data_IF_527613446739
#
_entry.id   IF_527613446739
#
_cell.length_a   1.000
_cell.length_b   1.000
_cell.length_c   1.000
_cell.angle_alpha   90.00
_cell.angle_beta   90.00
_cell.angle_gamma   90.00
#
_symmetry.space_group_name_H-M   'P 1'
#
loop_
_entity.id
_entity.type
_entity.pdbx_description
1 polymer ?
#
# COMPACT_ATOMS: atom_id res chain seq x y z
N UNK A 1 -6.10 -23.82 -6.99
CA UNK A 1 -5.73 -23.01 -5.68
C UNK A 1 -5.63 -21.25 -6.18
N UNK A 2 -6.29 -20.45 -5.36
CA UNK A 2 -6.60 -18.90 -5.47
C UNK A 2 -5.41 -18.02 -5.78
N UNK A 3 -5.90 -17.01 -7.02
CA UNK A 3 -5.44 -15.91 -6.94
C UNK A 3 -5.75 -14.90 -5.99
N UNK A 4 -5.23 -13.86 -4.61
CA UNK A 4 -5.60 -13.59 -3.83
C UNK A 4 -5.00 -11.97 -3.87
N UNK A 5 -6.12 -11.01 -3.95
CA UNK A 5 -5.59 -9.58 -4.06
C UNK A 5 -5.97 -8.84 -1.92
N UNK A 6 -4.60 -8.52 -1.94
CA UNK A 6 -4.74 -7.91 -0.53
C UNK A 6 -4.35 -6.47 -0.41
N UNK A 7 -5.77 -5.86 -0.26
CA UNK A 7 -5.74 -3.85 -0.30
C UNK A 7 -5.86 -3.67 0.79
N UNK A 8 -5.27 -2.23 1.33
CA UNK A 8 -6.13 -1.87 2.14
C UNK A 8 -7.10 -0.96 2.18
N UNK A 9 -7.99 -0.90 3.36
CA UNK A 9 -9.40 -0.47 3.16
C UNK A 9 -9.49 1.17 3.22
N UNK A 10 -8.22 1.54 3.28
CA UNK A 10 -8.12 3.00 4.03
C UNK A 10 -7.13 4.00 3.79
N UNK A 11 -6.56 4.49 4.37
CA UNK A 11 -5.22 5.81 3.62
C UNK A 11 -3.88 5.13 3.82
N UNK A 12 -4.24 3.81 4.30
CA UNK A 12 -2.77 3.23 4.08
C UNK A 12 -2.32 2.96 5.89
N UNK A 13 -1.33 2.46 5.77
CA UNK A 13 -0.65 1.56 7.31
C UNK A 13 -1.84 0.93 8.43
N UNK A 14 -2.82 0.70 7.26
CA UNK A 14 -3.42 -0.68 7.90
C UNK A 14 -3.03 -1.75 8.45
N UNK A 15 -1.91 -2.06 8.61
CA UNK A 15 -1.04 -3.57 8.91
C UNK A 15 -1.15 -4.58 7.87
N UNK A 16 -1.13 -4.04 6.26
CA UNK A 16 -0.54 -5.12 5.65
C UNK A 16 -0.05 -6.06 5.52
N UNK A 17 1.10 -5.40 5.96
CA UNK A 17 2.78 -6.37 6.06
C UNK A 17 2.47 -8.04 7.04
N UNK A 18 1.59 -7.54 8.41
CA UNK A 18 1.50 -8.68 9.09
C UNK A 18 -0.06 -9.43 8.40
N UNK A 19 -0.89 -9.02 8.05
CA UNK A 19 -1.73 -10.11 6.99
C UNK A 19 -1.05 -10.92 5.51
N UNK A 20 -0.10 -10.02 5.17
CA UNK A 20 1.07 -10.97 4.16
C UNK A 20 1.77 -11.91 4.74
N UNK A 21 1.77 -11.79 5.86
CA UNK A 21 3.26 -12.99 6.88
C UNK A 21 2.17 -14.17 7.28
N UNK A 22 0.79 -13.44 7.20
CA UNK A 22 -0.16 -14.49 8.22
C UNK A 22 -0.19 -15.48 6.82
N UNK A 23 -0.21 -15.18 5.75
CA UNK A 23 -0.45 -15.86 4.30
C UNK A 23 0.67 -16.30 3.78
N UNK A 24 1.62 -15.93 4.33
CA UNK A 24 3.10 -15.66 3.34
C UNK A 24 3.66 -17.44 3.14
N UNK A 25 3.32 -17.80 4.35
CA UNK A 25 3.71 -19.83 4.66
C UNK A 25 3.02 -20.60 3.77
N UNK A 26 1.65 -20.30 3.55
CA UNK A 26 0.52 -20.46 2.66
C UNK A 26 0.71 -20.61 1.12
N UNK A 27 1.39 -19.50 0.76
CA UNK A 27 1.40 -18.94 -0.75
C UNK A 27 2.84 -19.19 -1.95
N UNK A 28 2.69 -19.90 -2.90
CA UNK A 28 3.95 -19.72 -3.87
C UNK A 28 4.74 -18.51 -4.41
N UNK A 29 3.88 -17.49 -4.54
CA UNK A 29 4.14 -16.24 -4.92
C UNK A 29 3.59 -14.77 -4.17
N UNK A 30 4.24 -13.98 -3.95
CA UNK A 30 3.83 -12.75 -3.33
C UNK A 30 4.22 -11.85 -4.33
N UNK A 31 3.35 -11.13 -4.66
CA UNK A 31 3.11 -10.05 -6.04
C UNK A 31 2.88 -8.12 -5.35
N UNK A 32 3.72 -7.92 -5.98
CA UNK A 32 3.90 -5.89 -5.91
C UNK A 32 3.60 -6.00 -6.98
N UNK A 33 2.42 -4.99 -7.02
CA UNK A 33 1.74 -4.94 -8.35
C UNK A 33 1.48 -3.10 -8.64
N UNK A 34 1.97 -2.48 -7.75
CA UNK A 34 1.61 -1.00 -7.83
C UNK A 34 2.57 -0.34 -7.09
N UNK A 35 3.27 0.47 -7.47
CA UNK A 35 3.46 1.87 -6.58
C UNK A 35 4.78 1.77 -7.03
N UNK A 36 5.58 1.67 -5.50
CA UNK A 36 7.20 2.01 -5.87
C UNK A 36 8.03 1.94 -4.57
N UNK A 37 9.33 2.82 -4.04
CA UNK A 37 9.58 2.65 -2.75
C UNK A 37 8.89 4.21 -2.01
N UNK A 38 7.98 4.49 -2.36
CA UNK A 38 7.11 5.37 -1.35
C UNK A 38 6.42 4.78 -0.46
N UNK A 39 6.08 3.60 -0.14
CA UNK A 39 5.47 2.73 0.80
C UNK A 39 6.32 2.35 1.86
N UNK A 40 6.60 1.81 2.87
CA UNK A 40 7.12 0.95 3.87
C UNK A 40 6.67 0.29 4.74
N UNK A 41 6.80 -0.92 4.66
CA UNK A 41 6.14 -2.23 5.14
C UNK A 41 7.08 -2.56 6.39
N UNK A 42 6.33 -2.38 7.49
CA UNK A 42 7.63 -3.24 8.46
C UNK A 42 6.71 -4.43 8.80
N UNK A 43 7.51 -5.58 9.14
CA UNK A 43 7.28 -6.90 8.97
C UNK A 43 7.90 -7.74 10.47
N UNK A 44 7.51 -7.79 11.72
CA UNK A 44 7.98 -8.95 12.85
C UNK A 44 7.94 -10.29 12.64
N UNK A 45 9.10 -11.12 12.55
CA UNK A 45 9.32 -12.23 12.38
C UNK A 45 10.42 -12.79 13.10
N UNK A 46 10.50 -13.45 14.59
CA UNK A 46 10.90 -13.98 15.53
C UNK A 46 11.52 -12.87 16.55
N UNK A 47 10.54 -11.36 16.55
CA UNK A 47 10.75 -10.52 17.43
C UNK A 47 11.85 -9.64 16.59
N UNK A 48 12.20 -9.69 15.17
CA UNK A 48 13.38 -8.47 14.98
C UNK A 48 12.49 -7.86 13.47
N UNK A 49 12.45 -6.84 13.21
CA UNK A 49 11.59 -6.11 12.53
C UNK A 49 12.57 -6.05 11.36
N UNK A 50 11.85 -6.08 9.93
CA UNK A 50 12.56 -5.89 8.53
C UNK A 50 11.52 -4.62 8.06
N UNK A 51 12.24 -3.39 7.33
CA UNK A 51 11.55 -2.70 7.24
C UNK A 51 11.74 -2.57 5.52
N UNK A 52 10.54 -2.96 4.42
CA UNK A 52 10.59 -3.47 2.95
C UNK A 52 9.91 -1.70 2.66
N UNK A 53 10.84 -1.61 1.70
CA UNK A 53 9.88 -0.52 0.80
C UNK A 53 9.95 -0.59 -0.60
N UNK A 54 10.53 -1.37 -1.65
CA UNK A 54 10.74 -1.85 -2.78
C UNK A 54 10.21 -2.95 -2.93
N UNK A 55 10.82 -4.09 -2.12
CA UNK A 55 11.01 -5.49 -2.15
C UNK A 55 9.66 -5.73 -1.77
N UNK A 56 8.83 -6.75 -2.56
CA UNK A 56 7.70 -8.01 -2.00
C UNK A 56 7.75 -8.35 -0.37
N UNK A 57 6.65 -8.15 0.42
CA UNK A 57 6.86 -8.89 1.66
C UNK A 57 7.17 -10.22 1.88
N UNK A 58 6.85 -11.57 1.11
CA UNK A 58 7.22 -12.78 0.45
C UNK A 58 8.75 -13.08 0.64
N UNK A 59 9.50 -11.60 0.46
CA UNK A 59 11.25 -12.35 0.35
C UNK A 59 11.46 -12.69 1.60
N UNK A 60 10.73 -12.31 2.37
CA UNK A 60 10.60 -12.96 4.22
C UNK A 60 10.78 -14.60 4.49
N UNK A 61 9.98 -14.73 3.37
CA UNK A 61 9.10 -16.14 3.52
C UNK A 61 10.24 -17.49 2.89
N UNK A 62 10.73 -18.25 2.94
CA UNK A 62 11.23 -19.57 2.64
C UNK A 62 10.36 -20.42 1.72
N UNK A 63 10.44 -20.10 0.70
CA UNK A 63 9.99 -21.08 -0.35
C UNK A 63 8.76 -20.28 -1.44
N UNK A 64 8.79 -19.49 -0.62
CA UNK A 64 8.06 -18.25 -1.71
C UNK A 64 8.91 -17.46 -2.65
N UNK A 65 8.51 -17.33 -3.76
CA UNK A 65 8.29 -16.61 -5.10
C UNK A 65 8.21 -15.02 -4.74
N UNK A 66 9.15 -14.22 -4.65
CA UNK A 66 8.75 -12.48 -4.49
C UNK A 66 8.85 -11.97 -5.75
N UNK A 67 7.54 -11.02 -6.38
CA UNK A 67 7.86 -10.59 -7.91
C UNK A 67 7.50 -9.42 -7.66
N UNK A 68 8.17 -8.70 -8.28
CA UNK A 68 7.78 -6.79 -8.68
C UNK A 68 7.59 -6.94 -9.96
N UNK A 69 5.64 -6.59 -10.25
CA UNK A 69 4.83 -6.94 -11.50
C UNK A 69 5.84 -5.24 -12.59
N UNK A 70 4.80 -5.52 -13.18
CA UNK A 70 5.15 -4.31 -14.22
C UNK A 70 4.30 -3.08 -14.07
N UNK A 71 3.17 -3.16 -13.25
CA UNK A 71 2.95 -2.23 -12.20
C UNK A 71 3.70 -1.48 -11.59
N UNK A 72 4.71 -1.68 -10.99
CA UNK A 72 5.33 -0.90 -9.88
C UNK A 72 6.63 0.10 -10.69
N UNK A 73 6.55 0.84 -10.11
CA UNK A 73 8.13 1.95 -10.72
C UNK A 73 9.35 1.75 -9.91
N UNK A 74 10.79 0.99 -10.22
CA UNK A 74 11.85 0.39 -10.05
C UNK A 74 12.38 1.49 -9.41
N UNK A 75 13.34 2.05 -7.96
CA UNK A 75 14.89 2.70 -8.00
C UNK A 75 15.62 1.87 -7.86
N UNK A 76 16.17 1.55 -8.75
CA UNK A 76 17.46 0.51 -8.39
C UNK A 76 18.49 0.62 -7.39
N UNK A 77 18.56 2.22 -7.23
CA UNK A 77 19.71 2.04 -5.75
C UNK A 77 18.82 1.31 -4.66
N UNK A 78 17.38 2.05 -4.44
CA UNK A 78 17.16 1.25 -3.18
C UNK A 78 16.52 -0.55 -3.56
N UNK A 79 16.40 -0.51 -4.27
CA UNK A 79 16.04 -2.04 -4.79
C UNK A 79 17.37 -2.76 -4.14
N UNK A 80 18.60 -1.95 -5.00
CA UNK A 80 19.96 -3.05 -4.37
C UNK A 80 20.40 -2.99 -2.98
N UNK A 81 20.09 -2.00 -2.25
CA UNK A 81 20.39 -2.00 -0.75
C UNK A 81 19.62 -1.84 -0.03
N UNK A 82 18.14 -2.33 -0.59
CA UNK A 82 17.53 -3.54 0.90
C UNK A 82 17.55 -4.45 0.03
N UNK A 83 18.46 -5.54 -1.08
CA UNK A 83 18.51 -6.76 -1.13
C UNK A 83 19.84 -6.82 -0.62
N UNK A 84 20.74 -6.10 -0.51
CA UNK A 84 22.30 -5.93 -0.04
C UNK A 84 22.13 -5.91 1.41
N UNK A 85 21.28 -5.28 2.35
CA UNK A 85 20.71 -5.59 3.65
C UNK A 85 20.09 -6.18 4.42
N UNK A 86 19.05 -7.12 3.52
CA UNK A 86 18.42 -8.65 3.17
C UNK A 86 19.12 -9.54 3.66
N UNK A 87 20.31 -9.64 2.40
CA UNK A 87 21.67 -10.74 2.29
C UNK A 87 22.67 -10.46 3.66
N UNK A 88 22.60 -9.38 4.21
CA UNK A 88 23.53 -9.26 5.19
C UNK A 88 23.14 -9.79 6.61
N UNK A 89 21.94 -9.88 6.38
CA UNK A 89 21.17 -10.48 7.64
C UNK A 89 20.67 -11.98 7.65
N UNK A 90 21.26 -12.74 6.50
CA UNK A 90 21.12 -14.02 6.16
C UNK A 90 19.93 -14.28 5.87
N UNK A 91 18.96 -13.58 4.90
CA UNK A 91 17.99 -13.88 3.70
C UNK A 91 18.43 -13.73 2.61
N UNK A 92 17.79 -15.25 1.73
CA UNK A 92 17.88 -15.49 1.01
C UNK A 92 16.85 -14.52 -0.03
N UNK A 93 17.86 -13.74 -0.71
CA UNK A 93 16.79 -12.69 -2.05
C UNK A 93 17.43 -13.61 -3.45
N UNK A 94 17.65 -14.65 -3.62
CA UNK A 94 18.05 -15.19 -5.13
C UNK A 94 16.90 -15.41 -5.55
N UNK A 95 15.67 -15.71 -5.21
CA UNK A 95 14.40 -16.02 -5.60
C UNK A 95 13.44 -14.77 -6.25
N UNK A 96 14.13 -13.67 -5.98
CA UNK A 96 13.22 -12.13 -6.25
C UNK A 96 13.41 -12.11 -7.73
N UNK A 97 12.56 -12.11 -8.33
CA UNK A 97 11.98 -12.01 -9.97
C UNK A 97 11.27 -10.74 -10.37
N UNK A 98 12.03 -9.68 -11.19
CA UNK A 98 11.69 -8.20 -11.39
C UNK A 98 11.21 -8.63 -12.91
N UNK A 99 9.89 -7.92 -13.36
CA UNK A 99 9.28 -7.84 -14.30
C UNK A 99 10.01 -6.82 -14.97
N UNK A 100 9.95 -7.56 -16.54
CA UNK A 100 10.97 -6.60 -17.68
C UNK A 100 10.65 -5.43 -18.41
N UNK A 101 9.22 -5.77 -17.83
CA UNK A 101 8.03 -4.28 -18.39
C UNK A 101 8.26 -3.30 -16.80
N UNK A 102 8.49 -3.37 -15.88
CA UNK A 102 8.27 -2.74 -14.88
C UNK A 102 9.19 -1.34 -15.11
N UNK A 103 9.08 0.05 -14.61
CA UNK A 103 9.64 1.15 -15.54
C UNK A 103 10.43 1.35 -14.32
N UNK A 104 11.56 2.04 -14.56
CA UNK A 104 12.80 2.70 -13.85
C UNK A 104 12.37 4.30 -13.25
N UNK A 105 12.54 4.62 -11.93
CA UNK A 105 13.12 5.84 -11.82
C UNK A 105 14.46 6.47 -11.60
N UNK A 106 15.04 7.07 -12.97
CA UNK A 106 16.09 7.37 -13.24
C UNK A 106 16.13 8.73 -12.98
N UNK A 107 17.37 9.10 -12.25
CA UNK A 107 17.56 10.21 -11.58
C UNK A 107 16.81 12.04 -11.65
N UNK A 108 16.50 11.68 -12.87
CA UNK A 108 15.78 13.31 -13.44
C UNK A 108 14.55 13.51 -12.74
N UNK A 109 13.64 11.96 -12.78
CA UNK A 109 12.43 12.03 -12.02
C UNK A 109 12.51 11.97 -10.32
N UNK A 110 13.47 11.69 -9.54
CA UNK A 110 13.66 12.39 -8.43
C UNK A 110 14.20 13.70 -8.25
N UNK A 111 14.46 14.32 -8.98
CA UNK A 111 14.85 15.99 -9.24
C UNK A 111 13.42 16.39 -9.40
N UNK A 112 12.43 15.97 -10.23
CA UNK A 112 11.33 16.79 -10.90
C UNK A 112 10.19 16.53 -9.27
N UNK A 113 10.86 15.56 -9.19
CA UNK A 113 9.25 15.15 -8.04
C UNK A 113 9.52 16.27 -6.79
N UNK A 114 10.86 16.14 -6.42
CA UNK A 114 11.69 17.72 -4.93
C UNK A 114 11.28 19.14 -5.57
N UNK A 115 11.58 19.43 -7.04
CA UNK A 115 11.44 20.92 -7.05
C UNK A 115 10.14 21.14 -7.77
N UNK A 116 9.18 20.14 -7.74
CA UNK A 116 7.70 20.15 -8.13
C UNK A 116 7.12 20.89 -6.80
N UNK A 117 7.34 20.33 -5.71
CA UNK A 117 6.75 20.36 -4.54
C UNK A 117 7.43 21.67 -4.12
N UNK A 118 8.75 22.32 -4.00
CA UNK A 118 9.06 22.84 -3.71
C UNK A 118 8.31 24.72 -4.57
N UNK A 119 7.77 24.14 -5.76
CA UNK A 119 7.44 25.13 -6.86
C UNK A 119 6.39 25.53 -6.53
N UNK A 120 5.53 24.22 -5.78
CA UNK A 120 4.15 24.54 -5.48
C UNK A 120 3.59 24.98 -4.35
N UNK A 121 4.99 24.70 -3.20
CA UNK A 121 4.65 25.59 -1.98
C UNK A 121 3.78 25.06 -1.13
N UNK A 122 2.66 26.33 -0.97
CA UNK A 122 1.33 26.12 -0.16
C UNK A 122 0.56 24.85 -0.69
N UNK A 123 0.58 24.71 -2.21
CA UNK A 123 -0.18 23.61 -2.61
C UNK A 123 0.43 22.47 -2.94
N UNK A 124 1.43 22.37 -2.50
CA UNK A 124 2.12 21.25 -2.01
C UNK A 124 1.15 19.69 -1.68
N UNK A 125 1.44 18.79 -2.62
CA UNK A 125 0.83 17.53 -1.98
C UNK A 125 1.04 16.77 -0.94
N UNK A 126 2.34 16.81 -0.62
CA UNK A 126 3.10 16.26 0.06
C UNK A 126 3.83 14.92 -0.12
N UNK A 127 4.25 14.60 -1.52
CA UNK A 127 4.66 13.88 -1.92
C UNK A 127 5.95 13.35 -1.50
N UNK A 128 6.54 11.91 -1.65
CA UNK A 128 7.65 11.39 -1.05
C UNK A 128 8.73 11.67 -1.01
N UNK A 129 8.79 12.58 -2.33
CA UNK A 129 10.18 13.01 -3.00
C UNK A 129 11.04 11.62 -3.96
N UNK A 130 10.61 11.36 -4.03
CA UNK A 130 11.58 9.73 -4.67
C UNK A 130 10.85 8.98 -6.12
N UNK A 131 10.58 10.49 -6.71
CA UNK A 131 10.47 10.26 -8.17
C UNK A 131 8.98 9.40 -8.71
N UNK A 132 8.03 8.89 -7.91
CA UNK A 132 7.24 8.08 -7.85
C UNK A 132 6.25 8.85 -9.07
N UNK A 133 5.07 9.84 -8.70
CA UNK A 133 4.83 10.60 -9.59
C UNK A 133 5.22 10.63 -10.69
N UNK A 134 6.42 11.34 -11.37
CA UNK A 134 6.99 11.81 -12.65
C UNK A 134 6.99 10.62 -13.01
N UNK A 135 7.42 9.38 -12.36
CA UNK A 135 7.93 8.26 -13.06
C UNK A 135 6.71 7.54 -14.01
N UNK A 136 5.13 7.51 -12.94
CA UNK A 136 4.15 7.55 -13.52
C UNK A 136 2.94 8.22 -14.57
N UNK A 137 3.89 9.71 -14.66
CA UNK A 137 3.27 10.30 -15.35
C UNK A 137 3.76 9.98 -17.24
N UNK A 138 5.57 9.52 -16.74
CA UNK A 138 6.16 9.19 -17.92
C UNK A 138 5.48 8.23 -18.25
N UNK A 139 5.62 7.10 -17.82
CA UNK A 139 4.38 5.71 -18.04
C UNK A 139 3.18 6.18 -19.22
N UNK A 140 2.50 7.12 -18.70
CA UNK A 140 1.17 7.21 -19.24
C UNK A 140 1.35 8.42 -20.64
N UNK A 141 2.66 8.78 -20.65
CA UNK A 141 3.18 9.34 -22.16
C UNK A 141 3.62 8.66 -22.74
N UNK A 142 4.13 7.40 -22.52
CA UNK A 142 5.02 6.82 -23.32
C UNK A 142 6.11 7.23 -23.31
N UNK A 143 7.30 7.64 -22.88
CA UNK A 143 8.39 8.60 -22.72
C UNK A 143 9.66 7.82 -20.96
N UNK A 144 8.83 6.58 -20.86
CA UNK A 144 8.85 5.96 -19.84
C UNK A 144 10.25 5.09 -19.66
N UNK A 145 11.06 4.86 -19.40
CA UNK A 145 12.25 4.04 -19.15
C UNK A 145 11.79 2.68 -18.54
N UNK A 146 11.65 1.46 -19.49
CA UNK A 146 11.54 0.05 -18.66
C UNK A 146 12.80 -0.87 -18.46
N UNK A 147 12.85 -1.56 -17.23
CA UNK A 147 14.01 -2.31 -16.92
C UNK A 147 14.57 -3.13 -18.34
N UNK A 148 13.76 -3.78 -19.16
CA UNK A 148 14.45 -4.34 -20.47
C UNK A 148 15.18 -3.42 -21.09
N UNK A 149 15.16 -1.46 -21.24
CA UNK A 149 15.43 -1.17 -21.95
C UNK A 149 17.59 -1.28 -21.54
N UNK A 150 17.41 -1.64 -19.89
CA UNK A 150 19.18 -1.77 -19.69
C UNK A 150 19.58 -2.40 -20.42
N UNK A 151 19.26 -3.44 -21.24
CA UNK A 151 19.89 -4.52 -21.98
C UNK A 151 20.34 -4.20 -23.13
N UNK A 152 19.77 -3.26 -23.35
CA UNK A 152 19.89 -2.35 -25.10
C UNK A 152 20.43 -0.90 -24.46
N UNK A 153 21.94 -0.35 -24.38
CA UNK A 153 22.48 0.38 -23.92
C UNK A 153 22.06 1.61 -25.47
N UNK A 154 21.65 1.29 -26.94
CA UNK A 154 21.71 2.27 -27.78
C UNK A 154 19.84 2.91 -27.49
N UNK A 155 19.09 1.61 -27.37
CA UNK A 155 17.43 2.18 -27.18
C UNK A 155 17.71 2.96 -25.71
N UNK A 156 18.76 2.39 -24.33
CA UNK A 156 18.50 3.44 -23.08
C UNK A 156 18.39 4.48 -23.63
N UNK A 157 19.62 4.91 -24.59
CA UNK A 157 20.23 5.84 -24.30
C UNK A 157 19.17 7.03 -25.26
N UNK A 158 18.57 6.73 -26.50
CA UNK A 158 18.06 7.45 -26.99
C UNK A 158 16.92 7.53 -26.60
N UNK A 159 16.00 6.53 -25.70
CA UNK A 159 14.83 7.24 -24.98
C UNK A 159 15.26 8.21 -23.80
N UNK A 160 16.41 8.00 -22.93
CA UNK A 160 17.02 9.20 -22.24
C UNK A 160 16.86 10.40 -22.94
N UNK A 161 17.75 10.33 -23.85
CA UNK A 161 17.68 11.97 -24.40
C UNK A 161 16.28 12.29 -25.00
N UNK A 162 15.41 11.56 -25.48
CA UNK A 162 14.38 11.84 -25.66
C UNK A 162 13.67 12.69 -24.59
N UNK A 163 13.24 11.65 -23.48
CA UNK A 163 12.81 12.39 -22.14
C UNK A 163 13.81 13.43 -21.29
N UNK A 164 14.73 14.13 -21.38
CA UNK A 164 15.61 15.11 -21.13
C UNK A 164 14.96 16.06 -21.93
N UNK A 165 15.15 15.79 -23.27
CA UNK A 165 14.53 16.92 -24.42
C UNK A 165 13.67 17.58 -23.50
N UNK A 166 12.53 17.28 -23.34
CA UNK A 166 11.40 17.83 -22.37
C UNK A 166 11.85 18.62 -21.04
N UNK A 167 12.63 17.57 -20.41
CA UNK A 167 11.98 17.86 -18.85
C UNK A 167 13.36 19.26 -18.86
N UNK A 168 14.30 18.82 -19.68
CA UNK A 168 15.35 20.08 -19.38
C UNK A 168 14.58 20.87 -19.56
N UNK A 169 14.09 21.11 -20.31
CA UNK A 169 13.51 22.28 -20.78
C UNK A 169 12.71 23.14 -19.32
N UNK A 170 11.69 22.38 -18.83
CA UNK A 170 11.09 22.20 -17.60
C UNK A 170 12.51 22.89 -16.43
N UNK A 171 13.36 21.67 -16.33
CA UNK A 171 14.19 22.18 -15.00
C UNK A 171 14.69 23.32 -15.52
N UNK A 172 15.35 24.29 -16.52
CA UNK A 172 16.10 25.26 -16.54
C UNK A 172 15.05 26.51 -16.60
N UNK A 173 14.07 26.17 -17.69
CA UNK A 173 13.29 27.57 -17.93
C UNK A 173 12.12 27.60 -16.92
N UNK A 174 11.65 26.63 -16.50
CA UNK A 174 10.45 26.89 -15.44
C UNK A 174 10.92 27.23 -14.09
N UNK A 175 11.91 25.95 -13.32
CA UNK A 175 12.84 25.70 -12.06
C UNK A 175 13.55 26.23 -12.04
N UNK A 176 14.74 27.00 -12.98
CA UNK A 176 15.77 27.53 -12.89
C UNK A 176 16.76 26.45 -12.43
N UNK A 177 16.79 25.17 -12.42
CA UNK A 177 17.97 24.27 -12.38
C UNK A 177 18.71 24.42 -13.77
N UNK A 178 19.82 23.60 -13.03
CA UNK A 178 20.60 22.78 -13.91
C UNK A 178 20.15 21.66 -14.94
N UNK A 179 20.54 21.70 -16.45
CA UNK A 179 19.96 20.70 -16.96
C UNK A 179 20.90 19.45 -16.63
N UNK A 180 20.55 18.28 -16.94
CA UNK A 180 20.97 16.87 -16.12
C UNK A 180 21.43 16.32 -17.79
N UNK A 181 22.67 16.14 -17.69
CA UNK A 181 23.18 15.31 -19.00
C UNK A 181 22.89 14.02 -19.12
N UNK A 182 22.86 13.56 -20.26
CA UNK A 182 22.43 11.81 -20.54
C UNK A 182 22.93 10.90 -20.10
N UNK A 183 24.68 11.46 -20.46
CA UNK A 183 25.61 10.64 -19.85
C UNK A 183 25.72 9.80 -18.32
N UNK A 184 25.36 10.95 -17.65
CA UNK A 184 25.30 11.10 -16.33
C UNK A 184 24.06 9.97 -15.73
N UNK A 185 22.82 9.93 -16.87
CA UNK A 185 21.75 8.94 -16.43
C UNK A 185 21.83 7.94 -16.87
N UNK A 186 22.68 7.59 -18.34
CA UNK A 186 22.95 6.29 -18.68
C UNK A 186 23.62 5.60 -17.83
N UNK A 187 25.06 6.08 -17.75
CA UNK A 187 26.04 5.16 -16.70
C UNK A 187 25.52 5.08 -15.44
N UNK A 188 24.76 6.47 -14.80
CA UNK A 188 24.10 5.38 -13.60
C UNK A 188 23.27 4.17 -13.28
N UNK A 189 22.71 4.33 -14.49
CA UNK A 189 21.06 2.79 -14.71
C UNK A 189 22.38 1.53 -15.17
N UNK A 190 22.98 2.16 -16.11
CA UNK A 190 23.96 1.10 -16.33
C UNK A 190 25.01 0.43 -15.55
N UNK A 191 25.51 0.96 -14.53
CA UNK A 191 25.70 0.60 -13.36
C UNK A 191 24.84 -1.22 -12.36
N UNK A 192 23.54 -0.87 -12.55
CA UNK A 192 22.83 -2.38 -12.03
C UNK A 192 22.71 -2.91 -12.69
N UNK A 193 22.80 -3.03 -13.87
CA UNK A 193 22.66 -3.65 -15.26
C UNK A 193 22.80 -4.90 -15.32
N UNK A 194 23.79 -5.53 -14.58
CA UNK A 194 24.17 -6.34 -14.96
C UNK A 194 24.03 -7.74 -13.54
N UNK A 195 23.63 -7.13 -12.69
CA UNK A 195 22.86 -7.35 -11.24
C UNK A 195 21.90 -7.63 -11.37
N UNK A 196 20.68 -6.80 -12.15
CA UNK A 196 19.67 -7.28 -12.13
C UNK A 196 19.03 -8.00 -13.50
N UNK A 197 19.93 -8.36 -14.22
CA UNK A 197 19.95 -9.35 -14.91
C UNK A 197 19.18 -10.72 -15.12
N UNK A 198 19.99 -11.52 -13.77
CA UNK A 198 19.36 -13.09 -13.67
C UNK A 198 18.19 -12.84 -13.15
N UNK A 199 17.38 -11.44 -12.56
CA UNK A 199 16.10 -11.50 -11.72
C UNK A 199 15.23 -10.98 -12.84
N UNK A 200 15.20 -10.45 -14.14
CA UNK A 200 14.63 -10.44 -15.35
C UNK A 200 13.37 -11.15 -15.71
N UNK A 201 12.10 -11.26 -15.80
CA UNK A 201 11.48 -12.04 -16.01
C UNK A 201 10.13 -11.30 -17.23
N UNK A 202 9.32 -12.05 -17.77
CA UNK A 202 8.55 -11.90 -18.43
C UNK A 202 7.14 -12.38 -16.92
N UNK A 203 6.92 -11.79 -15.98
CA UNK A 203 6.13 -12.23 -14.75
C UNK A 203 5.04 -12.32 -15.16
N UNK A 204 4.14 -11.57 -16.27
CA UNK A 204 3.02 -12.08 -16.61
C UNK A 204 2.85 -13.86 -17.20
N UNK A 205 3.43 -14.31 -17.78
CA UNK A 205 3.72 -15.54 -18.51
C UNK A 205 4.28 -16.49 -17.28
N UNK A 206 4.81 -15.96 -16.55
CA UNK A 206 5.46 -16.45 -15.37
C UNK A 206 4.14 -16.79 -14.35
N UNK A 207 3.33 -15.80 -13.76
CA UNK A 207 2.27 -15.55 -12.85
C UNK A 207 1.19 -16.80 -13.76
N UNK A 208 1.01 -16.82 -15.03
CA UNK A 208 -0.46 -17.34 -16.10
C UNK A 208 0.24 -18.69 -15.54
N UNK A 209 1.61 -19.16 -15.92
CA UNK A 209 1.74 -20.93 -15.53
C UNK A 209 1.76 -21.25 -14.23
N UNK A 210 1.91 -20.12 -13.40
CA UNK A 210 1.88 -20.73 -11.77
C UNK A 210 0.53 -20.93 -11.31
N UNK A 211 -0.26 -20.15 -12.00
CA UNK A 211 -2.01 -20.47 -11.77
C UNK A 211 -2.48 -21.33 -12.43
N UNK A 212 -1.90 -21.66 -13.85
CA UNK A 212 -2.74 -23.02 -13.95
C UNK A 212 -1.12 -24.53 -13.74
N UNK A 213 -0.53 -24.27 -12.88
CA UNK A 213 0.13 -25.44 -12.35
C UNK A 213 -0.63 -25.37 -10.93
N UNK A 214 -1.65 -24.45 -10.53
CA UNK A 214 -2.52 -24.87 -8.99
C UNK A 214 -1.57 -24.18 -8.24
N UNK A 215 -0.51 -23.56 -8.35
CA UNK A 215 0.13 -22.42 -7.32
C UNK A 215 -0.87 -21.00 -7.01
N UNK A 216 -0.62 -20.86 -5.68
CA UNK A 216 -1.55 -19.86 -5.10
C UNK A 216 -0.02 -18.29 -5.15
N UNK A 217 -1.11 -17.52 -5.43
CA UNK A 217 -0.36 -16.08 -5.83
C UNK A 217 -1.33 -15.21 -5.11
N UNK A 218 -0.36 -14.46 -4.11
CA UNK A 218 -0.97 -13.34 -3.36
C UNK A 218 -0.15 -12.04 -3.71
N UNK A 219 -1.19 -11.35 -4.73
CA UNK A 219 -0.69 -9.82 -4.87
C UNK A 219 -0.91 -8.71 -3.89
N UNK A 220 0.29 -7.96 -3.41
CA UNK A 220 -0.55 -6.97 -2.36
C UNK A 220 -0.36 -5.50 -2.81
N UNK A 221 -0.87 -4.89 -2.36
CA UNK A 221 -1.34 -3.31 -2.84
C UNK A 221 0.17 -2.67 -2.08
N UNK A 222 0.85 -1.88 -2.78
CA UNK A 222 1.39 -0.90 -1.71
C UNK A 222 0.98 0.15 -1.19
N UNK A 223 -0.09 0.33 -1.41
CA UNK A 223 -1.08 2.06 -0.84
C UNK A 223 -2.57 1.13 -0.61
N UNK A 224 -3.33 2.22 -0.21
CA UNK A 224 -4.92 1.87 0.39
C UNK A 224 -5.64 2.15 -0.97
N UNK A 225 -6.88 1.83 -0.47
CA UNK A 225 -8.18 2.28 -1.61
C UNK A 225 -8.34 3.60 -1.44
N UNK A 226 -8.14 4.31 -0.57
CA UNK A 226 -8.74 6.13 -0.28
C UNK A 226 -7.38 6.76 -0.74
N UNK A 227 -6.05 6.01 -1.52
CA UNK A 227 -4.93 6.76 -2.33
C UNK A 227 -4.64 6.36 -3.25
N UNK A 228 -5.96 5.58 -3.81
CA UNK A 228 -5.97 5.03 -5.31
C UNK A 228 -6.03 6.25 -6.04
N UNK A 229 -5.15 6.25 -7.16
CA UNK A 229 -5.25 7.68 -8.19
C UNK A 229 -6.98 8.14 -8.76
N UNK A 230 -7.65 7.13 -9.08
CA UNK A 230 -9.06 7.07 -9.90
C UNK A 230 -9.86 7.05 -8.97
N UNK A 231 -10.06 5.89 -7.68
CA UNK A 231 -10.70 6.07 -6.36
C UNK A 231 -10.25 6.56 -4.91
N UNK A 232 -9.37 7.26 -4.85
CA UNK A 232 -9.33 7.57 -3.68
C UNK A 232 -9.80 9.11 -3.51
N UNK A 233 -8.54 9.62 -2.53
CA UNK A 233 -8.62 11.08 -2.12
C UNK A 233 -8.47 12.28 -3.32
N UNK A 234 -8.54 12.27 -4.11
CA UNK A 234 -8.06 12.84 -5.04
C UNK A 234 -7.82 14.11 -4.89
N UNK A 235 -6.69 15.63 -4.86
CA UNK A 235 -5.68 15.07 -5.34
C UNK A 235 -4.64 14.49 -4.40
N UNK A 236 -5.01 14.25 -3.31
CA UNK A 236 -3.85 13.44 -2.33
C UNK A 236 -4.18 11.80 -1.72
N UNK A 237 -3.83 11.49 -3.18
CA UNK A 237 -3.27 10.17 -3.77
C UNK A 237 -2.02 9.72 -4.11
N UNK A 238 -1.66 8.33 -3.93
CA UNK A 238 -0.51 7.75 -4.98
C UNK A 238 -0.95 8.04 -6.45
N UNK A 239 0.15 7.95 -7.55
CA UNK A 239 0.19 8.29 -8.82
C UNK A 239 -0.08 6.82 -9.36
N UNK A 240 -0.60 5.60 -8.59
CA UNK A 240 -0.81 4.55 -9.04
C UNK A 240 -2.34 3.59 -8.67
N UNK A 241 -2.97 2.47 -9.07
CA UNK A 241 -3.89 2.00 -8.84
C UNK A 241 -3.78 0.96 -7.94
N UNK A 242 -3.86 1.72 -6.07
CA UNK A 242 -3.84 0.70 -5.74
C UNK A 242 -5.18 -0.34 -4.99
N UNK A 243 -6.04 -0.40 -5.84
CA UNK A 243 -7.42 -1.09 -5.75
C UNK A 243 -6.96 -2.51 -6.71
N UNK A 244 -8.13 -3.55 -5.64
CA UNK A 244 -7.95 -4.90 -6.88
C UNK A 244 -8.16 -5.41 -7.70
N UNK A 245 -8.76 -3.91 -8.58
CA UNK A 245 -8.45 -4.09 -10.29
C UNK A 245 -6.77 -3.69 -10.94
N UNK A 246 -6.02 -3.37 -9.82
CA UNK A 246 -5.10 -2.68 -10.02
C UNK A 246 -3.85 -3.26 -10.41
N UNK A 247 -4.53 -4.53 -9.81
CA UNK A 247 -3.42 -6.00 -9.30
C UNK A 247 -3.53 -6.77 -10.83
N UNK A 248 -4.60 -6.86 -11.54
CA UNK A 248 -4.57 -7.45 -13.07
C UNK A 248 -3.90 -6.50 -13.93
N UNK A 249 -3.92 -4.97 -14.08
CA UNK A 249 -3.27 -4.75 -14.99
C UNK A 249 -1.65 -3.97 -14.50
N UNK A 250 -1.19 -4.79 -13.27
CA UNK A 250 0.40 -4.15 -12.55
C UNK A 250 0.70 -5.67 -12.47
N UNK A 251 0.24 -7.03 -12.97
CA UNK A 251 0.55 -8.01 -13.12
C UNK A 251 1.07 -9.07 -14.27
N UNK A 252 -0.58 -8.23 -14.97
CA UNK A 252 -0.67 -9.27 -16.32
C UNK A 252 -1.80 -10.42 -16.07
N UNK A 253 -1.96 -10.43 -15.01
CA UNK A 253 -2.87 -11.62 -14.51
C UNK A 253 -4.18 -10.92 -15.29
N UNK A 254 -5.32 -11.84 -15.75
CA UNK A 254 -6.56 -11.10 -15.99
C UNK A 254 -7.72 -11.41 -14.69
N UNK A 255 -8.68 -10.60 -14.65
CA UNK A 255 -9.50 -10.22 -13.68
C UNK A 255 -10.70 -11.48 -13.64
N UNK A 256 -10.86 -12.48 -14.12
CA UNK A 256 -11.51 -13.53 -14.31
C UNK A 256 -10.53 -14.60 -13.17
N UNK A 257 -9.43 -14.80 -12.85
CA UNK A 257 -8.38 -16.11 -12.69
C UNK A 257 -8.59 -15.05 -11.01
N UNK A 258 -8.47 -14.01 -10.54
CA UNK A 258 -8.87 -13.36 -9.09
C UNK A 258 -10.12 -13.97 -8.45
N UNK A 259 -9.90 -14.79 -7.36
CA UNK A 259 -10.58 -15.74 -6.10
C UNK A 259 -11.19 -15.00 -5.40
N UNK A 260 -10.31 -13.91 -4.87
CA UNK A 260 -10.73 -13.19 -3.75
C UNK A 260 -9.77 -12.19 -3.55
N UNK A 261 -10.64 -11.04 -3.08
CA UNK A 261 -10.14 -10.23 -2.19
C UNK A 261 -10.12 -9.54 -0.71
N UNK A 262 -8.85 -9.88 -0.20
CA UNK A 262 -8.81 -9.54 1.18
C UNK A 262 -8.52 -7.98 1.69
N UNK A 263 -9.47 -7.26 1.70
CA UNK A 263 -9.11 -6.08 2.84
C UNK A 263 -8.38 -5.78 3.85
N UNK A 264 -7.79 -5.02 4.35
CA UNK A 264 -7.32 -4.37 5.42
C UNK A 264 -7.96 -3.91 6.14
N UNK A 265 -8.65 -3.52 7.34
CA UNK A 265 -9.12 -2.19 8.03
C UNK A 265 -8.30 -2.36 9.21
N UNK A 266 -8.35 -1.21 10.03
CA UNK A 266 -7.87 -0.70 10.89
C UNK A 266 -9.34 -0.86 12.31
N UNK A 267 -9.27 -0.99 13.21
CA UNK A 267 -9.92 -0.70 14.05
C UNK A 267 -10.43 0.76 14.03
N UNK A 268 -9.29 1.52 14.26
CA UNK A 268 -9.68 2.85 14.09
C UNK A 268 -8.90 3.73 12.52
N UNK A 269 -9.40 4.69 12.40
CA UNK A 269 -8.38 5.14 11.15
C UNK A 269 -7.24 6.24 10.98
N UNK A 270 -6.37 5.92 10.46
CA UNK A 270 -5.14 6.84 10.73
C UNK A 270 -5.02 7.10 8.85
N UNK A 271 -4.40 8.44 8.86
CA UNK A 271 -3.90 9.35 7.82
C UNK A 271 -2.47 9.25 7.88
N UNK A 272 -1.86 9.79 6.93
CA UNK A 272 -0.63 10.55 6.78
C UNK A 272 -0.60 11.55 5.50
N UNK A 273 0.24 12.59 5.61
CA UNK A 273 0.18 14.05 4.65
C UNK A 273 -1.31 14.25 4.87
N UNK A 274 -1.65 15.30 4.08
CA UNK A 274 -2.84 16.20 3.77
C UNK A 274 -4.03 15.22 3.04
N UNK A 275 -5.37 16.02 2.99
CA UNK A 275 -6.36 15.76 2.66
C UNK A 275 -7.44 15.22 3.37
N UNK A 276 -8.96 14.97 3.08
CA UNK A 276 -9.94 14.97 3.74
C UNK A 276 -9.70 13.63 4.63
N UNK A 277 -10.19 13.96 6.15
CA UNK A 277 -10.03 12.90 6.68
C UNK A 277 -11.36 13.22 8.03
N UNK A 278 -12.74 13.00 7.43
CA UNK A 278 -14.08 13.08 8.46
C UNK A 278 -13.94 12.87 10.07
N UNK A 279 -13.44 11.61 10.14
CA UNK A 279 -12.97 11.19 11.64
C UNK A 279 -12.11 11.23 12.13
N UNK A 280 -11.11 12.28 11.32
CA UNK A 280 -9.96 13.25 12.27
C UNK A 280 -10.46 13.51 13.91
N UNK A 281 -9.50 12.93 14.73
CA UNK A 281 -9.29 13.45 16.51
C UNK A 281 -8.32 14.34 16.95
N UNK A 282 -9.07 15.77 16.58
CA UNK A 282 -7.90 16.94 17.71
C UNK A 282 -7.75 16.91 18.91
N UNK A 283 -8.20 16.02 19.49
CA UNK A 283 -8.29 15.86 21.24
C UNK A 283 -7.55 14.82 21.59
N UNK A 284 -7.36 15.01 23.11
CA UNK A 284 -6.99 13.61 23.96
C UNK A 284 -7.45 12.29 23.57
N UNK A 285 -7.82 12.04 22.76
CA UNK A 285 -8.70 10.83 22.45
C UNK A 285 -7.30 10.67 21.15
N UNK A 286 -7.34 11.51 20.19
CA UNK A 286 -6.70 11.40 18.67
C UNK A 286 -5.12 10.77 19.10
N UNK A 287 -4.60 11.60 20.31
CA UNK A 287 -3.77 11.25 20.98
C UNK A 287 -3.46 9.98 21.84
N UNK A 288 -4.23 9.51 22.31
CA UNK A 288 -4.48 8.15 23.01
C UNK A 288 -3.93 7.31 21.46
N UNK A 289 -5.52 7.29 21.19
CA UNK A 289 -4.82 6.43 19.40
C UNK A 289 -3.89 6.99 18.82
N UNK A 290 -2.72 7.54 19.10
CA UNK A 290 -1.65 7.53 18.40
C UNK A 290 -0.60 6.91 19.09
N UNK A 291 -0.70 7.60 20.50
CA UNK A 291 0.32 6.84 21.47
C UNK A 291 0.04 5.18 21.70
N UNK A 292 -0.95 4.48 22.59
CA UNK A 292 -1.50 3.13 22.02
C UNK A 292 -1.06 2.66 21.37
N UNK A 293 -1.36 3.26 19.79
CA UNK A 293 -1.62 2.36 19.00
C UNK A 293 0.17 2.64 18.09
N UNK A 294 1.14 3.38 18.67
CA UNK A 294 2.51 3.57 18.18
C UNK A 294 2.23 3.87 16.80
N UNK A 295 1.39 5.18 16.29
CA UNK A 295 1.00 5.63 15.47
C UNK A 295 2.09 6.72 14.75
N UNK A 296 3.34 5.94 14.59
CA UNK A 296 4.58 7.00 14.31
C UNK A 296 4.99 6.21 12.29
N UNK A 297 5.31 7.18 11.62
CA UNK A 297 5.87 6.94 10.63
C UNK A 297 7.50 5.62 10.67
N UNK A 298 7.15 4.70 10.00
CA UNK A 298 8.01 3.81 10.27
C UNK A 298 9.59 4.61 9.55
N UNK A 299 9.50 5.34 8.56
CA UNK A 299 10.56 6.01 8.09
C UNK A 299 11.51 7.54 8.81
N UNK A 300 9.83 8.15 9.38
CA UNK A 300 10.40 9.50 9.39
C UNK A 300 10.26 9.64 10.37
N UNK A 301 9.52 8.81 11.47
CA UNK A 301 9.26 9.08 12.86
C UNK A 301 7.80 10.16 12.97
N UNK A 302 7.22 10.95 11.39
CA UNK A 302 6.14 11.50 11.87
C UNK A 302 5.14 11.00 12.56
N UNK A 303 4.80 11.74 13.64
CA UNK A 303 3.25 11.30 13.70
C UNK A 303 1.71 11.05 12.84
N UNK A 304 1.09 10.13 12.85
CA UNK A 304 -0.04 10.05 12.16
C UNK A 304 -1.15 10.86 12.47
N UNK A 305 -2.11 11.16 11.95
CA UNK A 305 -3.49 11.56 12.29
C UNK A 305 -4.26 10.51 12.58
N UNK A 306 -5.15 10.39 13.67
CA UNK A 306 -6.02 9.38 14.36
C UNK A 306 -7.34 9.81 14.10
N UNK A 307 -8.10 9.13 13.54
CA UNK A 307 -9.77 9.36 14.17
C UNK A 307 -10.35 7.60 14.59
N UNK A 308 -12.11 8.01 14.67
CA UNK A 308 -12.82 6.88 14.43
C UNK A 308 -12.71 5.75 13.17
N UNK A 309 -12.82 4.84 13.35
CA UNK A 309 -13.55 3.83 12.40
C UNK A 309 -14.15 4.19 11.43
N UNK A 310 -13.91 4.19 10.08
CA UNK A 310 -15.12 4.99 9.24
C UNK A 310 -15.75 4.05 8.35
N UNK A 311 -17.13 3.09 8.59
CA UNK A 311 -17.37 2.43 8.26
C UNK A 311 -18.08 2.52 6.67
N UNK A 312 -18.13 3.89 6.34
CA UNK A 312 -18.82 4.27 4.95
C UNK A 312 -17.03 4.57 4.24
N UNK A 313 -16.43 4.45 4.59
CA UNK A 313 -15.06 4.09 3.37
C UNK A 313 -15.10 2.42 3.91
N UNK A 314 -15.03 1.73 4.38
CA UNK A 314 -15.51 0.60 4.31
C UNK A 314 -16.00 0.14 3.69
N UNK A 315 -17.48 0.37 3.57
CA UNK A 315 -18.18 0.31 2.36
C UNK A 315 -17.88 0.52 0.81
N UNK A 316 -17.11 1.70 1.11
CA UNK A 316 -17.12 1.89 -0.35
C UNK A 316 -15.51 1.42 -0.54
N UNK A 317 -14.67 0.80 0.10
CA UNK A 317 -13.76 0.08 -0.17
C UNK A 317 -14.31 -1.24 -0.65
N UNK A 318 -15.51 -2.05 -0.13
CA UNK A 318 -15.77 -3.43 -0.51
C UNK A 318 -16.36 -3.07 -2.11
N UNK A 319 -17.23 -2.03 -2.21
CA UNK A 319 -18.21 -2.06 -3.20
C UNK A 319 -17.21 -1.88 -4.81
N UNK A 320 -15.33 -1.22 -4.14
CA UNK A 320 -14.75 -0.47 -5.11
C UNK A 320 -13.79 -2.10 -5.47
N UNK A 321 -13.17 -2.72 -4.75
CA UNK A 321 -12.42 -3.64 -4.40
C UNK A 321 -13.22 -5.16 -4.93
N UNK A 322 -14.67 -5.29 -4.93
CA UNK A 322 -15.07 -6.50 -4.68
C UNK A 322 -14.75 -7.26 -3.35
N UNK A 323 -14.46 -6.73 -2.07
CA UNK A 323 -14.17 -7.31 -0.95
C UNK A 323 -14.67 -8.66 -1.02
N UNK A 324 -14.37 -9.89 -0.53
CA UNK A 324 -14.71 -10.97 -0.06
C UNK A 324 -14.82 -11.08 1.95
N UNK A 325 -13.71 -10.41 1.89
CA UNK A 325 -13.20 -10.97 3.66
C UNK A 325 -12.13 -9.68 3.89
N UNK A 326 -12.63 -9.39 5.32
CA UNK A 326 -11.84 -8.29 6.30
C UNK A 326 -10.79 -8.59 7.14
N UNK A 327 -9.76 -8.26 7.20
CA UNK A 327 -8.80 -8.53 8.52
C UNK A 327 -9.10 -7.24 9.59
N UNK A 328 -9.43 -7.13 10.20
CA UNK A 328 -9.59 -6.46 11.12
C UNK A 328 -8.06 -6.15 11.98
N UNK A 329 -7.53 -5.02 11.98
CA UNK A 329 -6.29 -4.81 12.94
C UNK A 329 -6.02 -4.05 13.90
N UNK A 330 -5.26 -4.44 15.21
CA UNK A 330 -5.59 -3.26 16.14
C UNK A 330 -6.72 -3.33 17.39
N UNK A 331 -7.47 -3.99 17.03
CA UNK A 331 -8.69 -4.30 17.72
C UNK A 331 -8.16 -3.97 19.56
N UNK A 332 -7.02 -4.18 19.83
CA UNK A 332 -6.04 -4.42 21.53
C UNK A 332 -6.00 -2.74 22.01
N UNK A 333 -5.77 -1.86 21.09
CA UNK A 333 -5.78 -0.51 21.01
C UNK A 333 -7.21 -0.04 21.25
N UNK A 334 -7.81 -0.12 21.17
CA UNK A 334 -9.55 0.16 21.91
C UNK A 334 -10.19 -0.72 23.28
N UNK A 335 -8.96 -0.62 23.78
CA UNK A 335 -9.06 -1.42 25.23
C UNK A 335 -9.34 -0.28 26.28
N UNK A 336 -10.22 -0.67 27.12
CA UNK A 336 -10.38 0.51 28.10
C UNK A 336 -10.56 1.61 28.11
N UNK A 337 -11.67 1.62 26.70
CA UNK A 337 -12.55 2.77 25.99
C UNK A 337 -14.24 2.05 26.86
N UNK A 338 -14.66 3.17 27.12
CA UNK A 338 -15.88 3.01 27.90
C UNK A 338 -17.20 2.90 26.38
N UNK A 339 -16.71 3.86 25.38
CA UNK A 339 -17.57 3.72 24.60
C UNK A 339 -16.80 3.64 23.13
N UNK A 340 -17.39 3.25 21.94
CA UNK A 340 -16.33 3.34 21.34
C UNK A 340 -17.45 4.04 19.80
N UNK A 341 -17.26 5.23 19.24
CA UNK A 341 -17.90 5.69 18.14
C UNK A 341 -17.48 4.87 16.42
N UNK A 342 -18.45 4.83 15.86
CA UNK A 342 -18.11 4.19 14.41
C UNK A 342 -19.08 4.87 13.64
N UNK A 343 -18.95 5.47 12.38
CA UNK A 343 -18.67 6.26 11.53
C UNK A 343 -19.56 5.74 10.41
N UNK A 344 -21.12 5.76 10.69
CA UNK A 344 -21.89 5.15 9.70
C UNK A 344 -22.56 6.18 8.75
N UNK A 345 -22.42 7.46 8.46
CA UNK A 345 -23.05 8.28 7.80
C UNK A 345 -21.82 9.29 8.09
N UNK A 346 -22.45 10.71 6.61
CA UNK A 346 -22.15 11.89 6.52
C UNK A 346 -23.22 12.60 6.70
N UNK A 347 -22.83 13.59 7.53
CA UNK A 347 -23.58 14.86 6.93
C UNK A 347 -23.29 15.88 6.27
N UNK A 348 -23.43 16.59 5.08
CA UNK A 348 -22.62 17.31 4.16
C UNK A 348 -24.21 18.37 3.86
N UNK A 349 -24.08 19.11 4.71
CA UNK A 349 -24.83 20.49 4.35
C UNK A 349 -26.26 20.31 4.71
N UNK A 350 -26.40 19.88 6.27
CA UNK A 350 -27.38 19.46 6.40
C UNK A 350 -28.30 17.83 5.97
N UNK A 351 -27.44 17.25 5.40
CA UNK A 351 -28.24 16.40 4.38
C UNK A 351 -27.54 15.04 4.29
N UNK A 352 -27.91 14.05 5.02
CA UNK A 352 -27.68 12.75 5.28
C UNK A 352 -27.00 12.09 3.97
N UNK A 353 -26.01 11.56 4.28
CA UNK A 353 -25.24 10.74 2.97
C UNK A 353 -24.94 9.21 3.75
N UNK A 354 -25.26 8.23 3.55
CA UNK A 354 -25.00 6.71 4.02
C UNK A 354 -23.82 6.43 2.72
N UNK A 355 -23.64 6.69 1.60
CA UNK A 355 -22.06 6.94 1.22
C UNK A 355 -20.84 7.24 0.98
N UNK A 356 -20.08 7.59 0.06
CA UNK A 356 -18.79 8.65 0.14
C UNK A 356 -19.50 9.27 -0.71
N UNK A 357 -19.27 10.85 -0.71
CA UNK A 357 -19.75 11.47 -1.56
C UNK A 357 -18.73 11.47 -2.73
N UNK A 358 -19.19 11.75 -4.23
CA UNK A 358 -18.62 11.92 -5.09
C UNK A 358 -17.73 12.90 -5.20
N UNK A 359 -18.28 14.05 -4.76
CA UNK A 359 -17.71 15.28 -5.18
C UNK A 359 -16.56 15.19 -3.28
N UNK A 360 -15.50 16.02 -4.17
CA UNK A 360 -14.47 16.03 -3.12
C UNK A 360 -14.34 16.88 -2.44
N UNK A 361 -14.96 17.83 -2.60
CA UNK A 361 -15.53 19.63 -1.86
C UNK A 361 -16.49 18.73 -0.69
N UNK A 362 -18.00 18.06 -1.43
CA UNK A 362 -18.20 17.66 -0.26
C UNK A 362 -17.76 16.67 1.13
N UNK A 363 -16.77 16.03 0.43
CA UNK A 363 -16.06 14.80 1.15
C UNK A 363 -15.57 15.56 2.11
N UNK A 364 -14.42 16.86 1.81
CA UNK A 364 -13.73 17.55 2.54
C UNK A 364 -14.90 17.95 3.64
N UNK A 365 -15.51 18.36 3.31
CA UNK A 365 -16.59 19.14 4.93
C UNK A 365 -17.92 18.09 5.25
N UNK A 366 -17.34 17.08 4.83
CA UNK A 366 -18.38 16.03 5.35
C UNK A 366 -18.02 15.88 7.10
N UNK A 367 -19.08 15.67 7.53
CA UNK A 367 -19.06 15.90 9.25
C UNK A 367 -20.09 14.52 9.44
N UNK A 368 -18.96 13.65 10.33
CA UNK A 368 -19.15 12.29 10.27
C UNK A 368 -20.73 12.06 11.20
N UNK A 369 -21.21 10.57 11.02
CA UNK A 369 -22.34 10.83 11.65
C UNK A 369 -21.81 9.19 12.64
N UNK A 370 -22.08 8.68 13.84
CA UNK A 370 -21.86 8.43 14.89
C UNK A 370 -22.77 7.13 15.37
N UNK A 371 -22.61 6.00 15.21
CA UNK A 371 -23.46 5.26 16.28
C UNK A 371 -22.06 4.65 17.29
N UNK A 372 -22.78 4.96 18.72
CA UNK A 372 -22.06 4.93 19.87
C UNK A 372 -21.83 3.17 20.45
N UNK A 373 -20.94 2.37 20.14
CA UNK A 373 -20.58 0.68 20.91
C UNK A 373 -20.33 0.94 21.95
N UNK A 374 -20.68 -0.03 22.72
CA UNK A 374 -20.30 -0.34 24.42
C UNK A 374 -18.96 -0.90 23.73
N UNK A 375 -17.87 0.16 24.72
CA UNK A 375 -16.21 -0.69 25.05
C UNK A 375 -16.41 -2.03 25.51
N UNK A 376 -15.31 -2.01 26.10
CA UNK A 376 -14.40 -2.97 26.89
C UNK A 376 -13.08 -2.79 27.64
N UNK A 377 -13.32 -3.37 28.96
CA UNK A 377 -12.01 -3.22 29.81
C UNK A 377 -11.03 -4.13 29.53
N UNK A 378 -10.99 -4.87 29.35
CA UNK A 378 -10.41 -6.30 29.80
C UNK A 378 -9.21 -6.41 28.47
N UNK A 379 -8.28 -6.80 29.18
CA UNK A 379 -7.04 -7.37 28.11
C UNK A 379 -7.18 -8.46 26.80
N UNK A 380 -7.40 -7.74 25.84
CA UNK A 380 -7.71 -9.08 24.44
C UNK A 380 -6.48 -9.60 24.07
N UNK A 381 -5.38 -9.21 24.48
CA UNK A 381 -4.03 -9.73 24.12
C UNK A 381 -3.52 -10.91 24.16
N UNK A 382 -4.45 -11.69 24.77
CA UNK A 382 -3.88 -13.22 25.47
C UNK A 382 -5.46 -13.68 24.19
N UNK A 383 -6.02 -13.13 23.65
CA UNK A 383 -7.52 -13.93 23.54
C UNK A 383 -6.47 -15.03 21.98
N UNK A 384 -7.28 -15.98 21.51
CA UNK A 384 -7.07 -16.70 20.65
C UNK A 384 -8.25 -17.60 19.82
N UNK A 385 -9.61 -17.41 20.33
CA UNK A 385 -10.88 -17.77 19.66
C UNK A 385 -11.52 -16.36 19.69
N UNK A 386 -12.74 -16.18 18.85
CA UNK A 386 -13.43 -15.45 18.91
C UNK A 386 -14.43 -15.23 20.01
N UNK A 387 -14.39 -16.73 20.32
CA UNK A 387 -15.55 -16.60 21.89
C UNK A 387 -14.84 -16.04 23.16
N UNK A 388 -12.93 -16.09 23.04
CA UNK A 388 -12.45 -15.40 24.27
C UNK A 388 -12.64 -14.09 24.46
N UNK A 389 -13.20 -13.22 23.38
CA UNK A 389 -12.95 -11.93 23.58
C UNK A 389 -14.77 -11.63 24.55
N UNK A 390 -14.23 -10.49 25.00
CA UNK A 390 -15.02 -9.94 25.75
C UNK A 390 -16.77 -9.69 24.86
N UNK A 391 -17.72 -9.85 25.64
CA UNK A 391 -19.43 -9.64 24.46
C UNK A 391 -19.51 -8.20 23.77
N UNK A 392 -18.66 -7.32 24.69
CA UNK A 392 -18.91 -5.76 23.66
C UNK A 392 -17.77 -5.82 22.48
N UNK A 393 -16.40 -6.70 22.28
CA UNK A 393 -15.71 -6.58 21.62
C UNK A 393 -16.05 -7.57 20.18
N UNK A 394 -16.84 -8.55 20.73
CA UNK A 394 -17.70 -9.77 19.71
C UNK A 394 -18.86 -8.58 19.01
N UNK A 395 -19.34 -7.85 19.68
CA UNK A 395 -20.47 -7.19 18.97
C UNK A 395 -20.04 -5.94 17.99
N UNK A 396 -18.72 -5.59 18.43
CA UNK A 396 -17.99 -4.66 17.84
C UNK A 396 -17.56 -5.08 16.50
N UNK A 397 -17.20 -6.07 16.17
CA UNK A 397 -16.40 -7.01 14.78
C UNK A 397 -17.96 -7.30 14.37
N UNK A 398 -18.93 -7.76 14.76
CA UNK A 398 -20.13 -8.18 14.22
C UNK A 398 -20.90 -7.02 13.60
N UNK A 399 -20.88 -6.09 14.43
CA UNK A 399 -21.51 -4.77 13.92
C UNK A 399 -20.49 -4.31 12.83
N UNK A 400 -19.43 -4.15 12.62
CA UNK A 400 -18.46 -3.42 11.60
C UNK A 400 -18.76 -4.57 10.19
N UNK A 401 -18.81 -5.80 10.42
CA UNK A 401 -19.03 -6.98 9.28
C UNK A 401 -20.24 -5.94 8.90
N UNK A 402 -21.23 -6.45 9.36
CA UNK A 402 -22.45 -5.60 8.52
C UNK A 402 -22.27 -4.35 8.27
N UNK A 403 -21.46 -3.29 8.76
CA UNK A 403 -21.85 -1.49 8.33
C UNK A 403 -20.98 -2.16 6.96
N UNK A 404 -19.94 -2.75 6.90
CA UNK A 404 -18.83 -2.74 5.59
C UNK A 404 -19.56 -3.77 4.85
N UNK A 405 -19.95 -4.37 5.04
CA UNK A 405 -21.51 -5.44 3.44
C UNK A 405 -20.29 -6.43 3.73
N UNK A 406 -18.70 -6.58 3.93
CA UNK A 406 -18.70 -7.95 3.41
C UNK A 406 -17.47 -8.46 5.02
N UNK A 407 -17.71 -10.20 5.09
CA UNK A 407 -16.98 -10.63 6.55
C UNK A 407 -15.98 -10.48 6.75
N UNK A 408 -15.75 -10.36 8.39
CA UNK A 408 -14.47 -10.08 8.94
C UNK A 408 -13.88 -11.51 9.49
N UNK A 409 -12.93 -12.01 8.61
CA UNK A 409 -12.21 -13.41 9.00
C UNK A 409 -11.36 -13.28 9.65
N UNK A 410 -10.83 -12.32 9.82
CA UNK A 410 -9.54 -12.35 11.10
C UNK A 410 -9.53 -11.19 12.01
N UNK A 411 -8.98 -10.95 13.10
CA UNK A 411 -8.94 -10.21 14.20
C UNK A 411 -7.87 -10.29 14.50
N UNK A 412 -7.19 -9.08 14.51
CA UNK A 412 -5.31 -8.83 14.80
C UNK A 412 -5.99 -8.01 16.80
N UNK A 413 -5.21 -8.95 17.24
CA UNK A 413 -5.45 -8.33 18.84
C UNK A 413 -4.49 -8.05 19.07
N UNK A 414 -3.48 -7.97 18.85
CA UNK A 414 -2.16 -7.52 19.38
C UNK A 414 -0.55 -7.09 17.92
N UNK A 415 0.33 -6.83 18.25
CA UNK A 415 1.47 -6.98 17.07
C UNK A 415 1.60 -7.83 16.40
N UNK A 416 1.96 -9.10 17.21
CA UNK A 416 2.92 -10.32 16.73
C UNK A 416 1.55 -10.61 16.21
N UNK A 417 2.40 -12.34 15.00
CA UNK A 417 1.83 -12.87 14.58
C UNK A 417 0.75 -13.89 15.39
N UNK A 418 1.28 -14.21 16.22
CA UNK A 418 -0.14 -15.12 17.23
C UNK A 418 -0.77 -14.38 18.12
N UNK A 419 -0.54 -12.97 17.82
CA UNK A 419 -1.99 -12.04 18.43
C UNK A 419 -2.87 -12.16 17.26
N UNK A 420 -3.31 -12.96 17.20
CA UNK A 420 -4.19 -12.99 15.57
C UNK A 420 -5.57 -14.31 16.30
N UNK A 421 -6.88 -13.60 15.97
CA UNK A 421 -8.09 -14.59 15.95
C UNK A 421 -8.37 -14.52 14.41
N UNK A 422 -8.33 -16.41 13.82
CA UNK A 422 -9.34 -16.66 13.45
C UNK A 422 -10.39 -16.83 12.91
N UNK A 423 -11.80 -16.21 12.06
CA UNK A 423 -12.86 -16.27 11.89
C UNK A 423 -13.18 -17.41 11.04
N UNK A 424 -12.67 -17.54 9.75
CA UNK A 424 -12.62 -17.99 8.69
C UNK A 424 -11.46 -17.90 7.95
N UNK A 425 -10.98 -19.15 7.57
CA UNK A 425 -10.50 -19.15 6.44
C UNK A 425 -10.06 -18.07 4.91
N UNK A 426 -8.75 -17.45 5.23
CA UNK A 426 -8.70 -16.71 4.33
C UNK A 426 -8.31 -17.08 2.31
N UNK A 427 -7.49 -18.40 2.46
CA UNK A 427 -7.08 -19.47 1.44
C UNK A 427 -8.44 -20.28 1.03
N UNK A 428 -9.56 -20.58 1.76
CA UNK A 428 -10.63 -21.45 1.19
C UNK A 428 -10.56 -22.25 2.05
#
# INVERSE_FOLDING_TARGET
MPAIVLVGAQWGDEGKGKATDLLGSSVDYVVKFNGGNNAGHTIVIDGEKYALHLLPSGILTPGCTPVIGNGVVVDLSVLFEEIDALNARGVDTSRLVVSANAHLIPSYNRVLDKVTERFLGSRRLGTTGRGIGPTYADKMSRIGIRVQDLFDEKILRAKIEGALDIKNQVLVKIYNRRAIEVDEVVEELLTYAERLRPMVADTGLLLSNALDEGKTVLFEAGQATLLDVDHGTYPFVTSSNATSAGACTGSGVPPTRIDRVIAILKAYSTRVGEGPFPTELHDEMGDRLRDVGAEFGTTTGRPRRCGWVDAVVGRYATRVNGVTDFVVTKLDVLTGLATIPVCVAYDVNGVRHDEMPVSQSDFHHAVPVYEELPGWTEDISGCRSFEELPANAQRYIERLEELVGARISTVGVGPGREATIERHSLLG
#
